data_IF_616449930835
#
_entry.id   IF_616449930835
#
_cell.length_a   1.000
_cell.length_b   1.000
_cell.length_c   1.000
_cell.angle_alpha   90.00
_cell.angle_beta   90.00
_cell.angle_gamma   90.00
#
_symmetry.space_group_name_H-M   'P 1'
#
loop_
_entity.id
_entity.type
_entity.pdbx_description
1 polymer ?
#
# COMPACT_ATOMS: atom_id res chain seq x y z
N UNK A 1 -30.78 10.03 -1.78
CA UNK A 1 -30.52 9.88 -1.25
C UNK A 1 -29.83 10.06 -1.66
N UNK A 2 -29.63 9.95 -1.59
CA UNK A 2 -29.06 9.15 -1.49
C UNK A 2 -28.11 9.33 -2.24
N UNK A 3 -28.44 9.46 -1.96
CA UNK A 3 -27.39 9.30 -2.10
C UNK A 3 -26.41 9.33 -1.61
N UNK A 4 -26.76 9.34 -1.03
CA UNK A 4 -25.84 9.21 -0.59
C UNK A 4 -26.02 8.76 -1.29
N UNK A 5 -26.07 8.80 -0.85
CA UNK A 5 -25.88 7.60 -0.73
C UNK A 5 -25.12 7.75 -1.50
N UNK A 6 -25.33 7.56 -2.34
CA UNK A 6 -24.64 7.35 -3.21
C UNK A 6 -23.74 7.80 -3.29
N UNK A 7 -23.06 8.96 -2.75
CA UNK A 7 -22.30 8.84 -3.08
C UNK A 7 -20.87 8.73 -1.95
N UNK A 8 -20.94 8.46 -1.04
CA UNK A 8 -20.10 7.82 -0.57
C UNK A 8 -19.80 6.39 -0.58
N UNK A 9 -20.82 5.90 -1.49
CA UNK A 9 -20.94 4.52 -1.56
C UNK A 9 -19.84 4.00 -2.48
N UNK A 10 -19.27 4.92 -3.25
CA UNK A 10 -18.14 4.41 -3.87
C UNK A 10 -16.62 4.24 -3.11
N UNK A 11 -16.10 4.59 -2.06
CA UNK A 11 -15.30 3.76 -0.85
C UNK A 11 -16.03 2.66 -0.70
N UNK A 12 -16.92 2.34 -0.36
CA UNK A 12 -17.74 1.30 0.07
C UNK A 12 -17.66 0.39 -0.80
N UNK A 13 -17.85 0.50 -2.02
CA UNK A 13 -18.29 -0.35 -2.70
C UNK A 13 -16.81 -1.04 -3.79
N UNK A 14 -15.72 -0.22 -2.82
CA UNK A 14 -14.72 -1.28 -3.06
C UNK A 14 -14.55 -2.40 -2.21
N UNK A 15 -14.65 -1.31 -1.46
CA UNK A 15 -14.46 -2.52 0.27
C UNK A 15 -15.50 -3.92 0.39
N UNK A 16 -16.21 -3.60 -0.47
CA UNK A 16 -17.18 -4.71 -0.50
C UNK A 16 -16.76 -5.73 -1.35
N UNK A 17 -16.05 -5.34 -2.16
CA UNK A 17 -15.51 -5.99 -3.47
C UNK A 17 -14.61 -6.72 -3.57
N UNK A 18 -14.41 -6.40 -1.64
CA UNK A 18 -13.24 -7.01 -0.97
C UNK A 18 -11.79 -6.91 -1.82
N UNK A 19 -11.56 -5.49 -2.40
CA UNK A 19 -10.56 -5.40 -3.22
C UNK A 19 -9.83 -3.94 -2.76
N UNK A 20 -9.45 -4.23 -1.93
CA UNK A 20 -8.32 -3.20 -1.10
C UNK A 20 -7.35 -2.66 -2.07
N UNK A 21 -7.34 -3.00 -2.73
CA UNK A 21 -6.52 -3.03 -4.50
C UNK A 21 -6.16 -1.38 -4.48
N UNK A 22 -7.28 -1.16 -4.45
CA UNK A 22 -7.47 0.47 -4.81
C UNK A 22 -7.39 1.31 -3.61
N UNK A 23 -7.03 0.68 -2.41
CA UNK A 23 -6.37 1.54 -1.30
C UNK A 23 -5.21 2.08 -1.28
N UNK A 24 -3.86 1.06 -2.15
CA UNK A 24 -2.70 1.37 -2.54
C UNK A 24 -2.74 1.70 -4.18
N UNK A 25 -1.79 2.60 -3.86
CA UNK A 25 -1.39 3.01 -5.34
C UNK A 25 -0.71 1.98 -6.28
N UNK A 26 0.06 2.01 -7.22
CA UNK A 26 0.56 0.73 -7.71
C UNK A 26 1.94 1.06 -7.38
N UNK A 27 2.50 2.21 -7.21
CA UNK A 27 4.19 2.59 -6.73
C UNK A 27 4.29 2.10 -5.30
N UNK A 28 2.86 2.32 -4.43
CA UNK A 28 3.27 2.43 -2.93
C UNK A 28 2.91 0.66 -2.96
N UNK A 29 2.52 -0.26 -3.52
CA UNK A 29 2.21 -1.51 -3.90
C UNK A 29 3.31 -2.12 -4.02
N UNK A 30 4.54 -1.42 -5.24
CA UNK A 30 5.32 -2.26 -5.21
C UNK A 30 7.05 -1.41 -3.93
N UNK A 31 6.78 -0.63 -3.93
CA UNK A 31 7.42 0.01 -2.39
C UNK A 31 7.62 -1.21 -1.32
N UNK A 32 5.78 -1.47 -1.02
CA UNK A 32 6.22 -2.88 0.02
C UNK A 32 6.38 -3.92 -0.19
N UNK A 33 5.82 -4.17 -1.50
CA UNK A 33 5.94 -5.43 -2.02
C UNK A 33 7.85 -6.06 -1.75
N UNK A 34 8.96 -4.70 -2.21
CA UNK A 34 10.19 -4.81 -2.01
C UNK A 34 10.67 -4.90 -0.72
N UNK A 35 10.04 -3.62 -0.06
CA UNK A 35 10.08 -4.35 1.47
C UNK A 35 10.11 -5.45 1.91
N UNK A 36 8.87 -6.30 1.52
CA UNK A 36 9.05 -7.57 2.12
C UNK A 36 9.87 -8.12 2.09
N UNK A 37 10.48 -8.01 0.78
CA UNK A 37 11.68 -8.97 0.84
C UNK A 37 13.07 -8.55 1.02
N UNK A 38 13.10 -7.59 2.06
CA UNK A 38 14.10 -6.75 2.99
C UNK A 38 14.84 -6.09 2.02
N UNK A 39 14.50 -5.21 1.06
CA UNK A 39 15.11 -4.26 0.81
C UNK A 39 15.04 -2.94 1.00
N UNK A 40 16.05 -2.19 1.25
CA UNK A 40 16.30 -0.93 2.08
C UNK A 40 15.66 -0.07 1.28
N UNK A 41 14.99 1.39 1.79
CA UNK A 41 14.83 2.30 0.67
C UNK A 41 16.05 3.12 -0.51
N UNK A 42 16.79 2.52 -0.04
CA UNK A 42 17.67 3.16 -1.34
C UNK A 42 17.91 2.40 -2.44
N UNK A 43 17.89 0.63 -2.03
CA UNK A 43 17.67 0.05 -2.76
C UNK A 43 16.70 0.10 -3.63
N UNK A 44 15.32 -0.10 -2.75
CA UNK A 44 14.11 0.15 -3.71
C UNK A 44 14.18 1.49 -4.53
N UNK A 45 14.64 2.12 -4.22
CA UNK A 45 14.97 4.10 -5.43
C UNK A 45 15.62 3.30 -6.45
N UNK A 46 16.83 2.63 -6.16
CA UNK A 46 17.11 1.83 -7.15
C UNK A 46 16.30 1.24 -8.46
N UNK A 47 15.98 0.33 -7.70
CA UNK A 47 15.36 -0.79 -8.76
C UNK A 47 14.18 0.19 -9.28
N UNK A 48 13.44 1.24 -8.67
CA UNK A 48 12.21 1.76 -9.27
C UNK A 48 12.69 2.90 -10.33
N UNK A 49 14.29 3.20 -10.00
CA UNK A 49 14.48 4.45 -11.11
C UNK A 49 13.83 5.68 -10.28
N UNK A 50 13.99 6.03 -8.97
CA UNK A 50 13.45 7.11 -8.41
C UNK A 50 14.33 7.30 -7.15
N UNK A 51 14.17 9.00 -6.41
CA UNK A 51 14.49 8.91 -5.07
C UNK A 51 14.53 8.43 -4.23
N UNK A 52 15.44 7.81 -3.13
CA UNK A 52 15.00 7.19 -1.77
C UNK A 52 13.96 8.06 -1.35
N UNK A 53 13.92 9.47 -1.02
CA UNK A 53 12.99 10.49 -0.44
C UNK A 53 11.88 10.06 -1.34
N UNK A 54 11.17 9.98 -2.71
CA UNK A 54 10.17 9.44 -3.05
C UNK A 54 9.63 7.80 -2.41
N UNK A 55 10.48 7.16 -2.16
CA UNK A 55 10.35 5.81 -2.03
C UNK A 55 9.76 6.01 -0.26
N UNK A 56 10.09 7.00 0.66
CA UNK A 56 9.90 7.06 1.87
C UNK A 56 8.42 7.82 1.35
N UNK A 57 8.26 8.90 0.76
CA UNK A 57 7.02 9.34 0.69
C UNK A 57 6.24 8.55 0.26
N UNK A 58 6.30 7.45 -0.31
CA UNK A 58 5.33 6.27 -0.71
C UNK A 58 4.86 5.22 0.83
N UNK A 59 5.59 4.84 1.28
CA UNK A 59 5.94 4.66 2.30
C UNK A 59 4.79 5.32 3.53
N UNK A 60 5.61 6.53 3.68
CA UNK A 60 4.42 7.50 3.96
C UNK A 60 2.86 7.53 4.26
N UNK A 61 2.42 7.56 3.29
CA UNK A 61 1.12 7.38 2.68
C UNK A 61 0.41 6.49 2.77
N UNK A 62 1.15 4.68 2.27
CA UNK A 62 0.56 3.43 2.42
C UNK A 62 0.43 3.78 4.24
N UNK A 63 1.00 4.02 5.10
CA UNK A 63 0.89 3.94 6.33
C UNK A 63 -0.35 4.60 6.79
N UNK A 64 -0.68 5.86 6.57
CA UNK A 64 -1.95 6.58 5.92
C UNK A 64 -2.90 5.54 5.65
N UNK A 65 -2.82 5.22 4.32
CA UNK A 65 -4.05 4.73 4.15
C UNK A 65 -4.20 3.11 4.41
N UNK A 66 -3.52 2.49 5.18
CA UNK A 66 -3.31 1.25 5.99
C UNK A 66 -3.80 1.74 7.06
N UNK A 67 -3.59 2.40 7.45
CA UNK A 67 -3.87 2.91 9.26
C UNK A 67 -2.84 2.09 10.40
N UNK A 68 -1.63 2.44 9.93
CA UNK A 68 -0.86 1.99 10.20
C UNK A 68 0.42 2.79 10.95
N UNK A 69 1.60 2.51 12.18
CA UNK A 69 2.40 3.39 12.14
C UNK A 69 3.88 3.22 11.33
N UNK A 70 3.90 2.27 10.74
CA UNK A 70 5.38 2.49 10.40
C UNK A 70 5.56 1.25 9.59
N UNK A 71 6.59 1.06 8.46
CA UNK A 71 6.26 0.42 7.36
C UNK A 71 6.59 -0.85 7.77
N UNK A 72 7.27 -1.42 8.78
CA UNK A 72 6.96 -2.67 9.48
C UNK A 72 5.50 -3.49 9.03
N UNK A 73 4.72 -2.48 9.80
CA UNK A 73 3.41 -2.73 10.36
C UNK A 73 2.92 -2.62 8.72
N UNK A 74 3.17 -1.62 7.59
CA UNK A 74 2.38 -1.64 6.56
C UNK A 74 2.64 -2.71 5.86
N UNK A 75 3.78 -3.15 5.93
CA UNK A 75 4.16 -4.68 5.01
C UNK A 75 3.39 -5.83 5.45
N UNK A 76 3.06 -5.84 7.41
CA UNK A 76 2.23 -7.31 7.49
C UNK A 76 1.00 -6.28 7.37
N UNK A 77 0.18 -5.42 6.94
CA UNK A 77 -1.08 -5.51 6.98
C UNK A 77 -1.17 -5.45 5.36
N UNK A 78 -0.57 -5.01 4.92
CA UNK A 78 -0.41 -5.34 2.92
C UNK A 78 -0.84 -7.10 2.57
N UNK A 79 0.40 -7.57 3.55
CA UNK A 79 -0.23 -9.01 2.92
C UNK A 79 -1.51 -9.26 3.84
N UNK A 80 -1.59 -9.23 4.93
CA UNK A 80 -3.29 -9.58 5.68
C UNK A 80 -3.92 -9.57 4.91
N UNK A 81 -3.89 -7.90 3.75
CA UNK A 81 -5.14 -7.95 3.02
C UNK A 81 -4.86 -8.06 1.51
N UNK A 82 -3.53 -8.91 1.40
CA UNK A 82 -3.51 -9.46 -0.41
C UNK A 82 -3.13 -8.66 -1.32
N UNK A 83 -2.30 -7.49 -0.49
CA UNK A 83 -2.41 -6.40 -1.54
C UNK A 83 -1.08 -6.60 -2.19
N UNK A 84 -0.07 -7.61 -1.41
CA UNK A 84 1.67 -7.92 -1.41
C UNK A 84 1.36 -9.29 -1.10
N UNK A 85 1.76 -9.89 -1.81
CA UNK A 85 2.87 -11.19 -1.33
C UNK A 85 3.07 -11.78 -0.59
N UNK A 86 3.53 -12.71 0.33
CA UNK A 86 4.62 -12.72 1.49
C UNK A 86 5.86 -13.59 0.78
N UNK A 87 6.96 -12.98 1.27
CA UNK A 87 8.27 -13.61 0.24
C UNK A 87 8.24 -14.98 0.69
N UNK A 88 9.08 -16.10 -0.31
CA UNK A 88 9.26 -17.48 0.22
C UNK A 88 10.36 -17.34 1.51
N UNK A 89 10.40 -17.92 2.40
CA UNK A 89 11.62 -18.31 3.08
C UNK A 89 12.64 -18.34 2.88
#
# INVERSE_FOLDING_TARGET
>A
LEDDESEGSQGERAAEQGAPRDLLSPRQIECLQLAARGLTSAQIAHDLGISARTVDQYFGEACERLRVRNRTQAVARAIALELIAQPPP
#
